data_IF_815449565381
#
_entry.id   IF_815449565381
#
_cell.length_a   1.000
_cell.length_b   1.000
_cell.length_c   1.000
_cell.angle_alpha   90.00
_cell.angle_beta   90.00
_cell.angle_gamma   90.00
#
_symmetry.space_group_name_H-M   'P 1'
#
loop_
_entity.id
_entity.type
_entity.pdbx_description
1 polymer ?
#
# COMPACT_ATOMS: atom_id res chain seq x y z
N UNK A 1 2.57 22.78 2.69
CA UNK A 1 3.86 21.34 3.00
C UNK A 1 2.87 20.04 2.67
N UNK A 2 2.27 19.82 3.61
CA UNK A 2 1.45 18.25 3.11
C UNK A 2 0.93 18.13 2.02
N UNK A 3 -0.03 19.09 1.45
CA UNK A 3 -0.17 18.73 -0.16
C UNK A 3 1.14 18.30 -0.80
N UNK A 4 2.01 18.51 -0.92
CA UNK A 4 3.60 18.51 -1.36
C UNK A 4 4.20 17.11 -1.01
N UNK A 5 4.06 17.23 0.72
CA UNK A 5 4.25 16.06 0.71
C UNK A 5 3.52 14.95 0.32
N UNK A 6 2.61 14.54 0.15
CA UNK A 6 1.09 13.74 0.00
C UNK A 6 1.60 13.44 -1.26
N UNK A 7 1.70 14.12 -2.32
CA UNK A 7 2.35 14.50 -3.60
C UNK A 7 3.40 13.34 -4.29
N UNK A 8 4.18 13.70 -3.22
CA UNK A 8 6.12 12.99 -3.63
C UNK A 8 5.85 11.68 -3.14
N UNK A 9 4.90 11.10 -1.80
CA UNK A 9 5.35 9.91 -0.93
C UNK A 9 5.10 8.70 -2.23
N UNK A 10 4.54 9.18 -3.15
CA UNK A 10 4.62 7.65 -3.84
C UNK A 10 5.50 7.77 -4.65
N UNK A 11 6.25 9.08 -5.63
CA UNK A 11 7.40 9.35 -6.35
C UNK A 11 8.55 8.08 -4.79
N UNK A 12 8.72 8.81 -3.73
CA UNK A 12 9.49 8.75 -3.13
C UNK A 12 9.68 6.74 -2.74
N UNK A 13 8.50 6.33 -2.56
CA UNK A 13 7.95 5.25 -2.68
C UNK A 13 8.44 4.26 -3.33
N UNK A 14 7.95 4.42 -5.00
CA UNK A 14 8.92 4.03 -6.34
C UNK A 14 10.26 4.10 -6.39
N UNK A 15 10.85 5.31 -5.99
CA UNK A 15 11.97 5.21 -6.11
C UNK A 15 12.92 4.26 -4.96
N UNK A 16 12.33 4.26 -3.94
CA UNK A 16 13.32 3.78 -2.51
C UNK A 16 14.03 4.68 -1.57
N UNK A 17 13.56 6.15 -2.01
CA UNK A 17 13.70 7.19 -1.30
C UNK A 17 13.06 6.90 -0.12
N UNK A 18 12.74 6.22 0.81
CA UNK A 18 11.69 6.60 1.79
C UNK A 18 12.17 6.97 3.05
N UNK A 19 13.69 7.04 2.86
CA UNK A 19 14.34 7.15 4.66
C UNK A 19 14.50 8.87 4.10
N UNK A 20 14.54 9.52 3.33
CA UNK A 20 15.24 10.94 2.80
C UNK A 20 13.92 12.13 3.36
N UNK A 21 12.65 11.52 3.36
CA UNK A 21 11.89 12.46 3.63
C UNK A 21 11.71 12.61 4.76
N UNK A 22 11.84 11.32 5.90
CA UNK A 22 11.66 11.11 7.49
C UNK A 22 11.80 12.74 8.20
N UNK A 23 13.43 12.92 8.18
CA UNK A 23 13.00 14.18 8.82
C UNK A 23 11.99 15.42 9.31
N UNK A 24 12.08 15.34 7.28
CA UNK A 24 11.19 16.31 6.86
C UNK A 24 9.55 16.23 7.76
N UNK A 25 9.21 14.96 7.23
CA UNK A 25 7.72 14.60 7.55
C UNK A 25 7.48 14.58 9.30
N UNK A 26 8.82 14.18 9.72
CA UNK A 26 8.41 14.62 11.34
C UNK A 26 8.11 15.66 11.68
N UNK A 27 8.96 16.43 11.37
CA UNK A 27 8.75 18.34 11.38
C UNK A 27 7.40 18.90 10.94
N UNK A 28 7.27 18.66 9.55
CA UNK A 28 6.30 18.70 9.35
C UNK A 28 4.54 18.45 10.25
N UNK A 29 4.58 16.57 10.63
CA UNK A 29 3.14 16.66 11.88
C UNK A 29 3.42 17.33 12.89
N UNK A 30 4.77 17.45 13.60
CA UNK A 30 5.04 18.31 15.05
C UNK A 30 4.12 19.27 14.83
N UNK A 31 4.64 20.11 13.51
CA UNK A 31 4.23 21.79 13.38
C UNK A 31 2.49 21.74 12.71
N UNK A 32 2.26 20.96 12.53
CA UNK A 32 0.89 20.28 12.38
C UNK A 32 0.38 20.49 13.71
N UNK A 33 0.60 19.85 14.53
CA UNK A 33 0.13 19.22 15.82
C UNK A 33 -1.25 17.52 15.55
N UNK A 34 -1.84 17.44 16.38
CA UNK A 34 -2.41 16.11 16.84
C UNK A 34 -4.04 16.54 15.65
N UNK A 35 -4.00 17.41 15.11
CA UNK A 35 -5.57 17.50 14.52
C UNK A 35 -5.27 17.62 12.93
N UNK A 36 -5.42 17.30 11.78
CA UNK A 36 -5.23 17.07 10.61
C UNK A 36 -6.15 18.32 10.54
N UNK A 37 -5.85 19.48 9.16
CA UNK A 37 -6.37 20.75 9.13
C UNK A 37 -7.36 20.57 7.92
N UNK A 38 -8.80 20.83 7.84
CA UNK A 38 -10.01 20.69 7.96
C UNK A 38 -9.45 20.35 6.13
N UNK A 39 -10.22 18.95 5.26
CA UNK A 39 -9.83 19.20 4.18
C UNK A 39 -8.39 18.11 3.62
N UNK A 40 -7.24 18.35 4.39
CA UNK A 40 -6.28 17.44 4.29
C UNK A 40 -6.12 16.22 4.99
N UNK A 41 -7.08 16.06 5.38
CA UNK A 41 -6.80 14.16 6.33
C UNK A 41 -6.40 13.19 5.77
N UNK A 42 -6.18 13.39 4.31
CA UNK A 42 -5.61 12.41 3.86
C UNK A 42 -3.94 12.08 3.38
N UNK A 43 -3.49 14.24 3.29
CA UNK A 43 -2.62 14.42 3.24
C UNK A 43 -1.62 14.28 4.68
N UNK A 44 -2.43 14.36 5.87
CA UNK A 44 -2.54 14.55 6.49
C UNK A 44 -1.37 12.95 6.73
N UNK A 45 -2.19 11.65 6.66
CA UNK A 45 -2.18 10.59 7.01
C UNK A 45 -1.13 10.45 6.11
N UNK A 46 -0.73 10.40 4.79
CA UNK A 46 0.38 10.63 4.18
C UNK A 46 1.77 10.99 4.46
N UNK A 47 1.95 12.21 5.55
CA UNK A 47 2.85 12.69 5.98
C UNK A 47 3.70 11.83 7.34
N UNK A 48 2.36 11.45 8.26
CA UNK A 48 2.36 10.79 9.54
C UNK A 48 3.08 9.27 8.99
N UNK A 49 2.67 8.61 7.96
CA UNK A 49 3.21 7.19 7.27
C UNK A 49 4.62 7.67 7.00
N UNK A 50 5.33 8.92 6.07
CA UNK A 50 6.26 9.19 5.78
C UNK A 50 7.14 9.01 7.07
N UNK A 51 6.66 9.77 8.48
CA UNK A 51 7.61 10.20 10.03
C UNK A 51 7.58 8.54 10.14
N UNK A 52 6.80 7.88 10.12
CA UNK A 52 6.55 6.10 10.39
C UNK A 52 7.72 5.77 9.56
N UNK A 53 7.98 5.73 8.58
CA UNK A 53 8.76 4.81 7.52
C UNK A 53 10.21 4.64 8.07
N UNK A 54 11.11 5.31 9.03
CA UNK A 54 12.23 5.38 9.32
C UNK A 54 12.72 4.88 11.03
N UNK A 55 13.76 4.62 11.18
CA UNK A 55 13.97 4.32 12.27
C UNK A 55 14.43 5.52 13.70
N UNK A 56 14.64 4.61 14.35
CA UNK A 56 15.28 5.76 15.78
C UNK A 56 14.26 6.83 16.34
N UNK A 57 13.08 6.71 16.49
CA UNK A 57 12.09 7.27 17.15
C UNK A 57 11.49 7.02 18.09
N UNK A 58 11.19 7.68 19.31
CA UNK A 58 10.92 6.83 20.10
C UNK A 58 9.24 5.86 20.36
N UNK A 59 9.56 4.84 21.15
CA UNK A 59 8.44 3.67 20.39
C UNK A 59 6.90 4.34 20.67
N UNK A 60 7.01 5.09 22.20
CA UNK A 60 5.53 5.77 22.36
C UNK A 60 5.03 6.60 21.78
N UNK A 61 6.13 7.39 20.97
CA UNK A 61 5.35 8.51 20.15
C UNK A 61 4.92 7.89 18.76
N UNK A 62 5.79 7.20 18.24
CA UNK A 62 5.35 6.28 16.95
C UNK A 62 4.09 5.43 17.18
N UNK A 63 3.64 4.63 17.94
CA UNK A 63 2.36 4.23 18.69
C UNK A 63 1.54 5.69 18.67
N UNK A 64 1.69 6.15 19.16
CA UNK A 64 0.97 7.31 19.68
C UNK A 64 0.35 7.81 17.87
N UNK A 65 1.48 7.57 17.06
CA UNK A 65 1.02 8.19 16.09
C UNK A 65 0.51 7.00 14.51
N UNK A 66 0.67 6.07 15.04
CA UNK A 66 -0.43 5.07 14.55
C UNK A 66 -1.25 5.36 14.86
N UNK A 67 -2.13 5.30 16.40
CA UNK A 67 -3.20 5.37 16.65
C UNK A 67 -4.22 6.57 15.99
N UNK A 68 -3.47 7.82 15.79
CA UNK A 68 -3.84 8.83 15.13
C UNK A 68 -4.25 8.70 13.49
N UNK A 69 -3.07 7.81 13.26
CA UNK A 69 -3.44 7.70 11.86
C UNK A 69 -4.67 6.69 11.15
N UNK A 70 -4.98 5.79 12.69
CA UNK A 70 -6.48 5.29 12.54
C UNK A 70 -7.58 5.76 12.49
N UNK A 71 -7.24 6.86 13.50
CA UNK A 71 -8.47 7.65 13.93
C UNK A 71 -9.00 8.54 13.12
N UNK A 72 -8.09 8.44 12.50
CA UNK A 72 -8.19 9.67 10.89
C UNK A 72 -8.68 9.14 9.85
N UNK A 73 -8.23 7.70 9.81
CA UNK A 73 -8.51 6.96 8.60
C UNK A 73 -10.10 6.15 8.83
N UNK A 74 -10.66 6.24 10.47
CA UNK A 74 -12.00 5.90 10.58
C UNK A 74 -12.77 6.99 10.47
N UNK A 75 -12.49 8.33 10.49
CA UNK A 75 -13.43 9.32 10.55
C UNK A 75 -13.64 9.34 8.96
N UNK A 76 -13.05 9.21 8.08
CA UNK A 76 -13.29 9.29 6.68
C UNK A 76 -14.18 8.30 5.89
N UNK A 77 -15.25 8.78 5.00
CA UNK A 77 -16.12 8.10 4.57
C UNK A 77 -15.88 7.94 2.74
N UNK A 78 -16.28 6.50 2.02
CA UNK A 78 -15.88 6.53 0.68
C UNK A 78 -14.88 6.30 0.20
N UNK A 79 -14.14 6.13 -1.13
CA UNK A 79 -13.11 6.48 -1.96
C UNK A 79 -12.73 7.54 -1.58
N UNK A 80 -11.30 7.10 -0.60
CA UNK A 80 -10.15 7.74 -0.84
C UNK A 80 -9.73 8.69 -1.79
N UNK A 81 -9.58 10.20 -1.64
CA UNK A 81 -9.13 10.80 -3.18
C UNK A 81 -7.57 10.58 -3.74
N UNK A 82 -6.87 9.88 -2.76
CA UNK A 82 -5.49 9.53 -2.88
C UNK A 82 -5.30 8.20 -2.13
N UNK A 83 -5.58 7.26 -3.04
CA UNK A 83 -6.25 5.66 -3.14
C UNK A 83 -5.17 5.25 -2.18
N UNK A 84 -3.44 5.67 -2.44
CA UNK A 84 -2.40 5.23 -2.46
C UNK A 84 -1.96 5.19 -0.57
N UNK A 85 -2.89 5.90 -0.01
CA UNK A 85 -2.77 5.98 1.48
C UNK A 85 -2.84 4.75 1.82
N UNK A 86 -3.69 3.77 0.98
CA UNK A 86 -3.91 2.16 1.56
C UNK A 86 -2.57 1.91 1.28
N UNK A 87 -2.26 1.35 0.47
CA UNK A 87 -0.02 1.08 0.01
C UNK A 87 -0.06 1.16 1.45
N UNK A 88 0.97 2.66 1.23
CA UNK A 88 1.51 3.16 1.99
C UNK A 88 1.24 3.06 3.69
N UNK A 89 -0.08 2.51 4.11
CA UNK A 89 -0.51 2.23 5.77
C UNK A 89 0.07 0.75 5.72
N UNK A 90 -0.70 -0.21 4.71
CA UNK A 90 -0.60 -1.55 4.78
C UNK A 90 1.16 -1.78 4.87
N UNK A 91 2.17 -0.81 4.32
CA UNK A 91 3.50 -1.32 4.22
C UNK A 91 4.34 -0.49 5.61
N UNK A 92 3.77 0.02 6.31
CA UNK A 92 4.48 0.87 7.56
C UNK A 92 3.56 -0.04 8.41
N UNK A 93 2.14 -0.20 8.55
CA UNK A 93 1.77 -0.56 10.02
C UNK A 93 1.26 -2.78 9.57
N UNK A 94 2.29 -2.45 8.74
CA UNK A 94 1.93 -3.77 8.24
C UNK A 94 0.81 -4.86 7.92
N UNK A 95 0.53 -6.03 7.76
CA UNK A 95 -0.72 -7.01 7.56
C UNK A 95 -1.79 -6.64 9.13
N UNK A 96 -2.88 -6.23 9.20
CA UNK A 96 -4.35 -5.98 9.71
C UNK A 96 -5.29 -6.73 9.74
N UNK A 97 -5.44 -7.41 9.65
CA UNK A 97 -6.79 -8.10 8.65
C UNK A 97 -8.15 -7.15 9.37
N UNK A 98 -8.14 -7.00 10.57
CA UNK A 98 -9.16 -6.57 11.18
C UNK A 98 -9.31 -5.18 10.61
N UNK A 99 -8.02 -4.55 9.79
CA UNK A 99 -8.57 -3.57 9.05
C UNK A 99 -9.28 -3.35 7.80
N UNK A 100 -8.87 -4.53 7.01
CA UNK A 100 -9.44 -5.09 6.10
C UNK A 100 -10.95 -4.39 5.43
N UNK A 101 -11.56 -4.45 6.16
CA UNK A 101 -13.13 -4.04 6.38
C UNK A 101 -13.12 -2.37 6.11
N UNK A 102 -12.11 -1.47 6.54
CA UNK A 102 -11.70 -0.23 6.86
C UNK A 102 -11.31 0.12 5.13
N UNK A 103 -10.48 -0.81 4.78
CA UNK A 103 -10.08 -0.48 3.51
C UNK A 103 -10.65 -0.50 2.18
N UNK A 104 -11.69 -1.79 2.54
CA UNK A 104 -12.74 -1.92 1.78
C UNK A 104 -13.81 -0.85 1.42
N UNK A 105 -14.24 -0.17 2.55
CA UNK A 105 -15.04 1.45 2.34
C UNK A 105 -14.00 2.46 2.17
N UNK A 106 -13.00 2.22 2.20
CA UNK A 106 -12.61 3.46 1.77
C UNK A 106 -11.79 3.43 0.41
N UNK A 107 -11.62 1.70 -0.24
CA UNK A 107 -11.46 1.77 -1.38
C UNK A 107 -12.85 2.00 -2.18
N UNK A 108 -14.19 2.37 -1.74
CA UNK A 108 -15.41 2.39 -2.62
C UNK A 108 -15.44 1.41 -3.88
N UNK A 109 -15.51 2.34 -5.02
CA UNK A 109 -15.72 1.73 -6.19
C UNK A 109 -14.45 2.06 -7.02
N UNK A 110 -13.42 2.52 -7.15
CA UNK A 110 -12.60 2.74 -7.20
C UNK A 110 -11.68 1.19 -7.68
N UNK A 111 -11.20 1.35 -8.96
CA UNK A 111 -11.38 0.27 -9.48
C UNK A 111 -9.41 -0.15 -8.80
N UNK A 112 -8.81 0.15 -9.04
CA UNK A 112 -7.27 0.46 -8.50
C UNK A 112 -7.60 0.45 -7.11
N UNK A 113 -8.03 0.79 -6.49
CA UNK A 113 -7.71 0.56 -4.59
C UNK A 113 -8.93 -0.80 -5.06
N UNK A 114 -9.45 -1.44 -5.15
CA UNK A 114 -10.01 -2.68 -5.07
C UNK A 114 -9.10 -3.26 -5.45
N UNK A 115 -8.51 -3.41 -6.81
CA UNK A 115 -7.24 -4.55 -7.11
C UNK A 115 -6.19 -4.19 -6.29
N UNK A 116 -6.09 -3.24 -5.44
CA UNK A 116 -5.23 -2.89 -4.39
C UNK A 116 -5.19 -3.95 -2.90
N UNK A 117 -6.58 -3.77 -3.04
CA UNK A 117 -6.96 -4.59 -2.12
C UNK A 117 -6.77 -5.87 -1.76
N UNK A 118 -7.38 -6.69 -2.94
CA UNK A 118 -7.05 -7.90 -3.60
C UNK A 118 -5.70 -8.44 -3.29
N UNK A 119 -5.09 -7.95 -3.67
CA UNK A 119 -3.18 -7.46 -3.49
C UNK A 119 -2.96 -8.00 -2.56
N UNK A 120 -3.75 -7.13 -1.54
CA UNK A 120 -3.13 -7.06 0.30
C UNK A 120 -3.81 -8.26 0.81
N UNK A 121 -4.72 -8.53 0.21
CA UNK A 121 -5.55 -10.16 0.57
C UNK A 121 -4.71 -11.34 0.46
N UNK A 122 -4.33 -11.06 -1.02
CA UNK A 122 -3.62 -12.59 -1.04
C UNK A 122 -2.00 -12.40 -0.94
N UNK A 123 -1.50 -11.48 -0.40
CA UNK A 123 0.00 -11.34 -0.07
C UNK A 123 -0.58 -11.58 1.88
N UNK A 124 -1.36 -11.56 2.36
CA UNK A 124 -1.72 -11.99 3.63
C UNK A 124 -2.03 -13.42 3.63
N UNK A 125 -2.59 -14.04 2.92
CA UNK A 125 -2.93 -15.43 2.93
C UNK A 125 -1.74 -16.54 2.53
N UNK A 126 -0.60 -15.55 1.58
CA UNK A 126 0.21 -16.04 1.35
C UNK A 126 1.22 -16.10 2.63
N UNK A 127 1.47 -15.06 3.48
CA UNK A 127 1.72 -15.70 5.01
C UNK A 127 1.30 -16.06 5.85
N UNK A 128 0.19 -16.34 5.77
CA UNK A 128 -0.88 -17.29 6.42
C UNK A 128 -1.07 -18.98 6.09
N UNK A 129 -0.15 -19.26 4.66
CA UNK A 129 -0.13 -20.33 4.55
C UNK A 129 -1.17 -20.77 3.86
N UNK A 130 -2.02 -20.24 3.42
CA UNK A 130 -3.43 -20.86 2.52
C UNK A 130 -2.79 -20.24 0.92
N UNK A 131 -2.40 -20.68 0.14
CA UNK A 131 -1.73 -21.14 -1.81
C UNK A 131 -2.79 -20.63 -2.21
N UNK A 132 -4.12 -21.30 -2.14
CA UNK A 132 -5.24 -21.11 -3.07
C UNK A 132 -5.98 -19.60 -3.13
N UNK A 133 -6.06 -19.42 -2.14
CA UNK A 133 -6.70 -18.11 -1.51
C UNK A 133 -5.70 -17.16 -1.78
N UNK A 134 -4.53 -17.28 -2.04
CA UNK A 134 -3.40 -16.39 -2.34
C UNK A 134 -3.75 -15.91 -3.61
N UNK A 135 -3.46 -17.55 -4.41
CA UNK A 135 -3.45 -17.49 -6.16
C UNK A 135 -4.70 -16.81 -6.42
N UNK A 136 -6.17 -16.93 -6.03
CA UNK A 136 -7.18 -16.33 -6.21
C UNK A 136 -7.17 -15.07 -6.45
N UNK A 137 -6.47 -14.62 -5.11
CA UNK A 137 -7.01 -12.97 -4.60
C UNK A 137 -5.65 -12.48 -5.43
N UNK A 138 -4.65 -12.70 -5.72
CA UNK A 138 -3.16 -11.89 -6.67
C UNK A 138 -3.84 -12.30 -8.55
N UNK A 139 -4.35 -13.05 -8.67
CA UNK A 139 -5.35 -13.42 -10.10
C UNK A 139 -6.77 -12.05 -9.96
N UNK A 140 -7.15 -11.96 -9.16
CA UNK A 140 -8.28 -10.68 -9.47
C UNK A 140 -7.39 -9.86 -9.33
N UNK A 141 -6.11 -9.20 -8.23
CA UNK A 141 -5.34 -8.13 -8.53
C UNK A 141 -4.84 -7.49 -9.61
N UNK A 142 -4.34 -8.34 -10.78
CA UNK A 142 -3.63 -8.76 -11.41
C UNK A 142 -4.71 -8.13 -12.58
N UNK A 143 -5.80 -8.57 -12.67
CA UNK A 143 -6.72 -7.99 -13.94
C UNK A 143 -7.36 -7.17 -13.66
N UNK A 144 -7.56 -6.54 -12.52
CA UNK A 144 -8.06 -5.01 -11.67
C UNK A 144 -6.77 -4.09 -12.30
N UNK A 145 -5.41 -4.76 -11.84
CA UNK A 145 -4.26 -3.86 -12.18
C UNK A 145 -3.95 -3.53 -13.80
N UNK A 146 -4.43 -4.51 -14.85
CA UNK A 146 -4.56 -4.75 -16.10
C UNK A 146 -5.85 -3.82 -16.92
N UNK A 147 -6.54 -4.04 -15.90
CA UNK A 147 -7.83 -2.66 -16.22
C UNK A 147 -7.54 -1.28 -16.26
N UNK A 148 -6.44 -1.18 -15.20
CA UNK A 148 -6.20 0.00 -14.63
C UNK A 148 -4.93 0.87 -15.87
N UNK A 149 -3.99 -0.20 -15.92
CA UNK A 149 -3.02 0.56 -16.50
C UNK A 149 -1.41 0.45 -15.61
N UNK A 150 -1.82 -0.18 -14.68
CA UNK A 150 -0.96 -0.07 -13.15
C UNK A 150 0.14 -1.20 -13.64
N UNK A 151 1.07 -0.60 -13.87
CA UNK A 151 2.81 -1.58 -14.18
C UNK A 151 3.08 -1.76 -12.72
N UNK A 152 3.05 -1.14 -11.77
CA UNK A 152 3.93 -1.63 -10.59
C UNK A 152 2.78 -2.49 -9.62
N UNK A 153 1.27 -2.67 -9.55
CA UNK A 153 0.90 -3.26 -9.40
C UNK A 153 0.67 -4.76 -9.98
N UNK A 154 0.93 -4.76 -11.56
CA UNK A 154 0.77 -6.16 -12.23
C UNK A 154 2.22 -6.49 -12.03
N UNK A 155 3.54 -5.91 -11.83
CA UNK A 155 4.95 -6.48 -11.07
C UNK A 155 4.43 -7.03 -10.04
N UNK A 156 3.43 -6.66 -8.92
CA UNK A 156 3.60 -7.18 -7.60
C UNK A 156 3.21 -8.36 -7.83
N UNK A 157 2.03 -8.88 -8.25
CA UNK A 157 0.98 -10.02 -8.58
C UNK A 157 1.95 -11.13 -9.33
N UNK A 158 2.55 -10.75 -10.46
CA UNK A 158 3.21 -11.83 -11.11
C UNK A 158 4.52 -12.92 -10.71
N UNK A 159 4.77 -11.95 -9.74
CA UNK A 159 6.39 -12.98 -8.99
C UNK A 159 5.64 -13.77 -8.17
N UNK A 160 4.41 -13.82 -7.79
CA UNK A 160 4.37 -14.57 -6.58
C UNK A 160 2.77 -15.45 -7.79
N UNK A 161 2.49 -15.03 -8.77
CA UNK A 161 1.78 -16.30 -9.46
C UNK A 161 2.60 -17.03 -10.26
N UNK A 162 3.37 -16.93 -10.84
CA UNK A 162 4.91 -17.00 -11.31
C UNK A 162 5.11 -18.22 -10.06
N UNK A 163 5.15 -17.95 -8.75
CA UNK A 163 5.50 -19.31 -8.02
C UNK A 163 5.08 -20.33 -7.54
N UNK A 164 3.71 -19.84 -8.44
CA UNK A 164 2.28 -20.92 -7.81
C UNK A 164 2.50 -21.77 -8.90
N UNK A 165 2.34 -21.00 -10.05
CA UNK A 165 2.45 -22.07 -11.48
C UNK A 165 3.59 -23.32 -11.45
N UNK A 166 5.15 -22.63 -10.83
CA UNK A 166 6.18 -23.44 -10.78
C UNK A 166 6.09 -24.46 -9.46
N UNK A 167 4.87 -24.08 -8.21
CA UNK A 167 4.85 -25.04 -7.70
C UNK A 167 3.99 -25.94 -8.14
N UNK A 168 2.85 -26.11 -8.96
CA UNK A 168 2.36 -27.09 -9.80
C UNK A 168 2.88 -27.71 -10.55
N UNK A 169 4.29 -27.44 -10.88
CA UNK A 169 4.94 -28.18 -11.88
C UNK A 169 4.63 -27.63 -13.11
N UNK A 170 3.90 -26.42 -13.41
CA UNK A 170 4.19 -25.66 -14.61
C UNK A 170 5.76 -24.77 -14.87
N UNK A 171 6.62 -25.08 -15.46
CA UNK A 171 7.45 -24.60 -15.37
C UNK A 171 7.23 -23.47 -16.75
N UNK A 172 6.90 -23.59 -17.65
CA UNK A 172 6.49 -22.82 -18.94
C UNK A 172 5.62 -21.69 -18.36
N UNK A 173 4.30 -22.12 -17.58
CA UNK A 173 3.33 -20.73 -17.33
C UNK A 173 4.64 -20.01 -16.41
N UNK A 174 5.21 -20.33 -15.24
CA UNK A 174 5.67 -19.46 -14.32
C UNK A 174 6.90 -18.50 -14.88
N UNK A 175 7.35 -19.28 -15.96
CA UNK A 175 8.97 -18.55 -17.13
C UNK A 175 7.81 -17.53 -17.87
N UNK A 176 6.40 -17.59 -17.82
CA UNK A 176 6.17 -16.74 -19.23
C UNK A 176 5.54 -15.53 -18.11
N UNK A 177 5.02 -15.59 -17.26
CA UNK A 177 4.54 -15.00 -16.26
C UNK A 177 5.75 -14.01 -15.57
N UNK A 178 6.78 -14.55 -15.18
CA UNK A 178 7.80 -13.68 -14.92
C UNK A 178 8.72 -12.77 -16.31
N UNK A 179 9.08 -13.21 -17.18
CA UNK A 179 9.07 -12.66 -18.33
C UNK A 179 8.25 -11.49 -18.77
N UNK A 180 7.02 -11.31 -18.32
CA UNK A 180 5.79 -10.53 -18.56
C UNK A 180 6.07 -9.48 -17.30
N UNK A 181 6.54 -9.84 -16.32
CA UNK A 181 7.36 -9.26 -14.86
C UNK A 181 7.93 -8.07 -14.82
N UNK A 182 8.77 -8.51 -16.23
CA UNK A 182 10.29 -8.23 -16.59
C UNK A 182 10.21 -6.71 -17.34
N UNK A 183 8.97 -7.05 -18.17
CA UNK A 183 8.46 -5.86 -18.90
C UNK A 183 8.16 -4.81 -17.98
N UNK A 184 7.35 -5.03 -16.94
CA UNK A 184 6.61 -3.80 -16.19
C UNK A 184 7.79 -3.06 -14.90
N UNK A 185 9.25 -4.01 -15.04
CA UNK A 185 10.19 -3.52 -13.57
C UNK A 185 11.12 -2.69 -14.98
N UNK A 186 11.24 -2.74 -15.90
CA UNK A 186 12.30 -1.99 -17.08
C UNK A 186 12.05 -0.39 -16.97
N UNK A 187 12.52 0.48 -16.43
CA UNK A 187 12.94 1.72 -16.44
C UNK A 187 12.69 2.16 -18.19
#
# INVERSE_FOLDING_TARGET
ALRLTALLSWFWRLRGLHGEQVPAARALVAAVGDVPPPGLEEEYVLCALGALSGDGADPAAEEALHARVDAVLDSLDGPLRLPYVLVLWSVVAGPRPEANARALRLAGTDPWAGALLDMGLGLQARFAGRPGQAEEALTRALAGFRATGDRWGMANCLEPLAMYAHARGDDDGALALLAEGLVHVRE
#
